data_IF_099741534159
#
_entry.id   IF_099741534159
#
_cell.length_a   1.000
_cell.length_b   1.000
_cell.length_c   1.000
_cell.angle_alpha   90.00
_cell.angle_beta   90.00
_cell.angle_gamma   90.00
#
_symmetry.space_group_name_H-M   'P 1'
#
loop_
_entity.id
_entity.type
_entity.pdbx_description
1 polymer ?
#
# COMPACT_ATOMS: atom_id res chain seq x y z
N UNK A 1 -8.56 28.10 5.28
CA UNK A 1 -8.95 26.27 5.77
C UNK A 1 -8.51 25.53 5.22
N UNK A 2 -8.16 25.17 4.16
CA UNK A 2 -7.63 24.10 3.32
C UNK A 2 -6.43 23.41 4.30
N UNK A 3 -5.11 24.76 4.79
CA UNK A 3 -4.27 24.15 5.25
C UNK A 3 -4.30 23.48 6.73
N UNK A 4 -5.30 23.92 7.17
CA UNK A 4 -5.63 23.14 8.41
C UNK A 4 -5.47 21.81 8.54
N UNK A 5 -6.38 21.21 7.45
CA UNK A 5 -6.79 19.56 7.32
C UNK A 5 -5.82 19.26 6.68
N UNK A 6 -4.77 19.67 6.17
CA UNK A 6 -3.52 18.79 5.26
C UNK A 6 -2.32 18.60 6.71
N UNK A 7 -2.21 19.86 7.40
CA UNK A 7 -1.37 19.42 8.52
C UNK A 7 -2.03 18.64 9.83
N UNK A 8 -3.31 18.17 9.89
CA UNK A 8 -3.96 17.52 10.62
C UNK A 8 -4.04 16.12 10.17
N UNK A 9 -4.10 15.93 9.17
CA UNK A 9 -4.03 14.82 8.02
C UNK A 9 -3.02 14.29 8.03
N UNK A 10 -1.64 14.83 8.07
CA UNK A 10 -0.48 14.86 7.85
C UNK A 10 0.00 14.68 9.68
N UNK A 11 -0.08 15.03 10.21
CA UNK A 11 0.23 14.81 11.86
C UNK A 11 -0.62 13.59 12.12
N UNK A 12 -1.80 13.35 11.90
CA UNK A 12 -2.49 12.21 12.20
C UNK A 12 -1.78 10.69 11.34
N UNK A 13 -1.44 11.14 10.48
CA UNK A 13 -0.79 9.91 9.52
C UNK A 13 0.65 9.90 10.03
N UNK A 14 1.71 10.74 10.48
CA UNK A 14 2.70 10.72 11.25
C UNK A 14 2.74 9.82 12.30
N UNK A 15 1.77 10.56 13.43
CA UNK A 15 1.48 9.96 14.81
C UNK A 15 1.12 8.72 14.25
N UNK A 16 -0.06 8.15 13.43
CA UNK A 16 -0.49 6.59 13.25
C UNK A 16 0.64 5.62 12.91
N UNK A 17 1.76 6.29 12.21
CA UNK A 17 2.95 5.42 11.60
C UNK A 17 4.44 5.55 12.20
N UNK A 18 4.41 6.75 13.17
CA UNK A 18 6.07 6.58 14.38
C UNK A 18 6.24 5.68 14.91
N UNK A 19 7.41 5.31 14.72
CA UNK A 19 8.23 4.25 15.58
C UNK A 19 7.95 2.33 15.97
N UNK A 20 6.37 2.29 15.54
CA UNK A 20 5.69 0.72 16.40
C UNK A 20 4.46 0.81 15.80
N UNK A 21 4.30 1.47 14.32
CA UNK A 21 2.94 1.73 13.72
C UNK A 21 1.91 0.71 13.24
N UNK A 22 0.77 0.85 12.81
CA UNK A 22 -0.05 -0.13 12.49
C UNK A 22 0.37 -1.61 11.43
N UNK A 23 1.30 -1.42 11.14
CA UNK A 23 2.35 -2.10 10.20
C UNK A 23 2.65 -3.43 10.96
N UNK A 24 3.39 -2.91 12.56
CA UNK A 24 3.88 -3.23 13.19
C UNK A 24 2.42 -4.14 14.43
N UNK A 25 2.21 -3.42 14.56
CA UNK A 25 1.10 -3.51 15.27
C UNK A 25 0.14 -5.16 14.72
N UNK A 26 -0.31 -5.21 13.27
CA UNK A 26 -0.91 -5.68 12.42
C UNK A 26 0.23 -7.26 12.26
N UNK A 27 1.85 -7.22 12.29
CA UNK A 27 2.39 -8.16 12.29
C UNK A 27 2.43 -8.54 13.58
N UNK A 28 2.53 -7.97 14.66
CA UNK A 28 2.75 -8.49 16.29
C UNK A 28 1.45 -8.88 16.23
N UNK A 29 0.28 -8.79 15.66
CA UNK A 29 -1.30 -9.92 16.05
C UNK A 29 -0.89 -10.60 15.03
N UNK A 30 -0.39 -10.71 13.93
CA UNK A 30 -0.29 -12.11 13.03
C UNK A 30 0.52 -13.17 13.70
N UNK A 31 1.54 -12.47 14.10
CA UNK A 31 2.73 -13.46 14.69
C UNK A 31 1.94 -14.27 16.25
N UNK A 32 1.56 -13.23 16.65
CA UNK A 32 1.04 -13.59 17.73
C UNK A 32 0.11 -14.36 18.11
N UNK A 33 -1.23 -15.04 16.53
CA UNK A 33 -1.84 -15.68 16.64
C UNK A 33 -1.10 -16.73 15.36
N UNK A 34 -0.34 -16.71 14.86
CA UNK A 34 0.96 -17.74 14.30
C UNK A 34 1.42 -18.83 15.27
N UNK A 35 1.62 -17.74 16.76
CA UNK A 35 2.61 -18.33 17.46
C UNK A 35 1.52 -19.22 18.21
N UNK A 36 0.20 -18.85 18.32
CA UNK A 36 -0.68 -20.37 18.92
C UNK A 36 -0.75 -21.76 18.26
N UNK A 37 -0.49 -21.52 17.11
CA UNK A 37 -0.02 -23.01 16.46
C UNK A 37 1.20 -23.27 16.05
N UNK A 38 2.38 -22.41 16.18
CA UNK A 38 3.91 -22.71 16.55
C UNK A 38 4.64 -22.29 17.38
N UNK A 39 5.54 -23.75 17.68
CA UNK A 39 6.36 -23.30 18.68
C UNK A 39 7.32 -22.07 18.83
N UNK A 40 7.11 -21.46 17.75
CA UNK A 40 8.44 -20.29 17.57
C UNK A 40 7.35 -18.88 18.01
N UNK A 41 7.54 -18.72 19.56
CA UNK A 41 6.90 -17.58 19.85
C UNK A 41 7.84 -16.18 19.88
N UNK A 42 7.38 -15.40 18.61
CA UNK A 42 8.53 -14.59 18.38
C UNK A 42 7.84 -13.01 20.06
N UNK A 43 8.93 -12.83 20.32
CA UNK A 43 8.27 -12.11 21.63
C UNK A 43 8.22 -10.44 21.31
N UNK A 44 7.12 -10.46 20.61
CA UNK A 44 6.60 -8.88 20.46
C UNK A 44 5.75 -8.53 21.66
N UNK A 45 6.46 -7.33 21.84
CA UNK A 45 5.81 -6.31 23.17
C UNK A 45 4.56 -5.94 22.52
N UNK A 46 3.00 -6.09 23.06
CA UNK A 46 2.22 -5.85 22.03
C UNK A 46 2.17 -3.98 23.08
N UNK A 47 1.83 -3.60 22.21
CA UNK A 47 1.44 -1.91 22.71
C UNK A 47 -0.05 -1.73 23.03
N UNK A 48 -0.71 -1.97 24.12
CA UNK A 48 -2.29 -1.72 23.32
C UNK A 48 -3.11 -0.80 23.58
N UNK A 49 -2.39 0.51 24.42
CA UNK A 49 -2.44 1.99 24.01
C UNK A 49 -2.14 2.43 22.97
N UNK A 50 -0.61 1.86 22.55
CA UNK A 50 -0.07 2.50 21.07
C UNK A 50 -1.50 1.53 20.07
N UNK A 51 -2.52 0.97 20.22
CA UNK A 51 -3.00 0.16 19.42
C UNK A 51 -4.37 0.76 19.41
N UNK A 52 -4.74 1.17 20.38
CA UNK A 52 -6.00 2.19 20.88
C UNK A 52 -5.79 3.34 20.18
N UNK A 53 -4.79 4.53 20.38
CA UNK A 53 -4.32 5.50 20.02
C UNK A 53 -4.58 5.70 18.74
N UNK A 54 -3.75 4.65 17.47
CA UNK A 54 -3.89 4.69 16.22
C UNK A 54 -4.93 4.05 15.75
N UNK A 55 -5.68 3.16 16.44
CA UNK A 55 -7.13 3.26 15.62
C UNK A 55 -7.90 4.28 16.08
N UNK A 56 -7.86 4.98 16.76
CA UNK A 56 -8.66 6.70 16.60
C UNK A 56 -8.21 7.62 15.91
N UNK A 57 -6.81 7.39 15.85
CA UNK A 57 -6.27 8.61 14.63
C UNK A 57 -6.46 7.61 13.14
N UNK A 58 -6.27 6.40 13.01
CA UNK A 58 -6.99 6.37 12.08
C UNK A 58 -8.57 6.19 11.55
N UNK A 59 -9.63 6.06 12.67
CA UNK A 59 -11.00 6.68 12.45
C UNK A 59 -11.36 8.07 12.28
N UNK A 60 -9.79 8.90 13.04
CA UNK A 60 -10.55 10.40 12.49
C UNK A 60 -9.80 10.65 11.23
N UNK A 61 -8.75 10.21 10.71
CA UNK A 61 -8.28 10.19 9.63
C UNK A 61 -9.73 9.95 8.05
N UNK A 62 -9.66 8.58 8.35
CA UNK A 62 -10.91 8.22 7.64
C UNK A 62 -11.96 8.72 7.14
N UNK A 63 -12.68 9.62 8.84
CA UNK A 63 -13.47 10.42 8.67
C UNK A 63 -13.36 11.98 8.22
N UNK A 64 -12.25 12.56 8.40
CA UNK A 64 -11.93 13.59 7.62
C UNK A 64 -11.61 13.70 5.95
N UNK A 65 -11.05 12.21 5.75
CA UNK A 65 -10.87 11.91 4.53
C UNK A 65 -11.82 11.96 3.98
N UNK A 66 -13.05 11.15 4.69
CA UNK A 66 -14.59 11.12 3.85
C UNK A 66 -15.34 12.50 3.63
N UNK A 67 -15.44 13.33 4.88
CA UNK A 67 -15.90 14.48 4.47
C UNK A 67 -15.35 15.80 3.88
N UNK A 68 -13.85 15.42 3.25
CA UNK A 68 -13.15 16.08 2.69
C UNK A 68 -13.76 15.48 1.22
N UNK A 69 -13.29 14.19 0.85
CA UNK A 69 -14.05 14.00 -0.44
C UNK A 69 -15.82 14.68 -0.70
N UNK A 70 -16.67 14.26 0.24
CA UNK A 70 -17.78 14.42 0.12
C UNK A 70 -17.85 16.40 -0.58
N UNK A 71 -17.00 16.92 0.62
CA UNK A 71 -16.83 18.52 0.02
C UNK A 71 -16.13 18.84 -1.27
N UNK A 72 -15.53 18.00 -1.59
CA UNK A 72 -14.85 17.78 -3.23
C UNK A 72 -15.38 17.48 -4.23
N UNK A 73 -16.55 16.65 -3.68
CA UNK A 73 -18.02 16.11 -4.84
C UNK A 73 -18.52 16.76 -4.84
N UNK A 74 -19.39 17.60 -3.73
CA UNK A 74 -19.95 18.91 -4.03
C UNK A 74 -19.57 20.02 -4.94
N UNK A 75 -18.56 19.81 -4.48
CA UNK A 75 -17.88 21.10 -5.21
C UNK A 75 -17.56 21.42 -6.90
N UNK A 76 -17.91 19.83 -7.27
CA UNK A 76 -17.50 19.69 -8.42
C UNK A 76 -18.50 19.39 -9.29
N UNK A 77 -19.87 19.62 -8.58
CA UNK A 77 -21.46 18.54 -9.29
C UNK A 77 -21.43 17.53 -9.02
N UNK A 78 -20.51 16.88 -8.70
CA UNK A 78 -20.59 15.61 -8.57
C UNK A 78 -22.09 14.72 -7.94
N UNK A 79 -22.33 13.46 -8.09
CA UNK A 79 -22.99 13.28 -6.54
C UNK A 79 -22.44 12.92 -5.29
N UNK A 80 -22.71 13.65 -4.05
CA UNK A 80 -22.33 13.69 -3.16
C UNK A 80 -22.56 12.39 -2.23
N UNK A 81 -23.30 11.43 -2.85
CA UNK A 81 -23.63 10.05 -2.43
C UNK A 81 -22.56 9.23 -2.79
N UNK A 82 -22.62 8.97 -4.26
CA UNK A 82 -21.82 8.37 -5.31
C UNK A 82 -20.72 8.60 -5.73
N UNK A 83 -20.21 9.77 -5.61
CA UNK A 83 -19.22 10.46 -6.06
C UNK A 83 -19.30 10.26 -7.70
N UNK A 84 -20.11 10.09 -8.47
CA UNK A 84 -20.15 9.48 -10.20
C UNK A 84 -20.15 10.76 -10.89
N UNK A 85 -18.99 11.69 -11.42
CA UNK A 85 -19.52 13.04 -11.98
C UNK A 85 -20.30 12.79 -12.84
N UNK A 86 -20.20 14.05 -13.73
CA UNK A 86 -21.28 14.34 -14.48
C UNK A 86 -20.53 13.82 -15.91
N UNK A 87 -19.18 14.65 -15.84
CA UNK A 87 -18.69 13.92 -16.89
C UNK A 87 -17.58 13.05 -16.86
N UNK A 88 -18.28 11.52 -17.19
CA UNK A 88 -17.11 10.52 -17.30
C UNK A 88 -15.90 10.51 -17.42
N UNK A 89 -15.04 10.19 -16.29
CA UNK A 89 -13.54 10.53 -16.77
C UNK A 89 -12.64 9.12 -17.18
N UNK A 90 -11.99 8.93 -18.50
CA UNK A 90 -11.91 7.97 -19.14
C UNK A 90 -10.33 7.65 -18.71
N UNK A 91 -10.16 6.54 -17.86
CA UNK A 91 -9.08 5.90 -16.84
C UNK A 91 -8.25 5.26 -17.27
N UNK A 92 -8.90 4.42 -18.17
CA UNK A 92 -8.56 3.12 -19.29
C UNK A 92 -6.73 2.71 -19.73
N UNK A 93 -6.73 4.10 -20.46
CA UNK A 93 -5.15 4.23 -20.87
C UNK A 93 -4.19 4.45 -19.61
N UNK A 94 -4.44 5.17 -18.64
CA UNK A 94 -3.64 5.30 -17.51
C UNK A 94 -3.99 4.23 -16.65
N UNK A 95 -4.71 3.50 -16.25
CA UNK A 95 -4.80 1.87 -15.65
C UNK A 95 -3.70 0.89 -16.33
N UNK A 96 -3.98 0.93 -18.14
CA UNK A 96 -3.15 0.32 -18.53
C UNK A 96 -1.62 0.45 -18.80
N UNK A 97 -1.10 1.69 -18.84
CA UNK A 97 0.44 2.24 -18.68
C UNK A 97 0.66 1.87 -16.79
N UNK A 98 -0.11 2.18 -16.13
CA UNK A 98 0.01 1.90 -14.55
C UNK A 98 0.45 0.13 -14.34
N UNK A 99 -0.60 -0.21 -14.84
CA UNK A 99 -0.37 -1.98 -14.96
C UNK A 99 0.99 -2.48 -15.46
N UNK A 100 1.30 -1.99 -16.60
CA UNK A 100 2.79 -2.45 -17.44
C UNK A 100 3.77 -1.38 -16.10
N UNK A 101 3.98 -0.28 -16.20
CA UNK A 101 4.83 0.20 -15.03
C UNK A 101 5.22 -0.10 -13.96
N UNK A 102 3.90 -0.77 -13.28
CA UNK A 102 3.89 -1.90 -12.00
C UNK A 102 4.84 -3.19 -11.75
N UNK A 103 4.92 -3.72 -13.01
CA UNK A 103 5.81 -5.18 -13.00
C UNK A 103 7.26 -4.25 -12.36
N UNK A 104 7.82 -3.93 -13.50
CA UNK A 104 9.57 -3.87 -12.97
C UNK A 104 9.45 -3.30 -11.51
N UNK A 105 8.74 -2.23 -11.29
CA UNK A 105 8.55 -1.73 -9.98
C UNK A 105 8.73 -4.01 -8.52
N UNK A 106 7.70 -3.84 -8.90
CA UNK A 106 7.02 -5.46 -8.19
C UNK A 106 8.69 -6.27 -8.57
N UNK A 107 8.86 -6.81 -9.96
CA UNK A 107 9.54 -7.73 -10.06
C UNK A 107 11.17 -7.25 -9.53
N UNK A 108 11.23 -6.35 -9.79
CA UNK A 108 12.76 -5.77 -9.29
C UNK A 108 12.97 -5.86 -8.17
N UNK A 109 11.84 -5.60 -7.15
CA UNK A 109 12.20 -5.86 -5.51
C UNK A 109 11.90 -7.05 -5.10
N UNK A 110 10.95 -8.07 -5.50
CA UNK A 110 11.49 -9.76 -5.68
C UNK A 110 11.93 -10.14 -5.97
N UNK A 111 12.75 -9.87 -7.11
CA UNK A 111 14.85 -10.31 -7.28
C UNK A 111 15.60 -9.79 -6.60
N UNK A 112 15.39 -8.58 -5.65
CA UNK A 112 16.31 -8.44 -5.00
C UNK A 112 16.16 -8.67 -3.50
N UNK A 113 14.84 -9.56 -3.16
CA UNK A 113 14.82 -9.99 -2.29
C UNK A 113 14.62 -11.62 -2.36
N UNK A 114 14.65 -12.13 -3.85
CA UNK A 114 15.43 -13.66 -3.95
C UNK A 114 17.13 -13.40 -3.68
N UNK A 115 17.49 -12.46 -4.64
CA UNK A 115 18.80 -12.50 -4.29
C UNK A 115 19.34 -12.89 -2.53
N UNK A 116 19.33 -12.04 -2.17
CA UNK A 116 19.34 -12.05 -0.59
C UNK A 116 18.97 -13.00 0.05
N UNK A 117 18.05 -14.02 -0.18
CA UNK A 117 17.70 -15.25 0.62
C UNK A 117 19.15 -16.49 -0.32
N UNK A 118 19.44 -16.18 -1.27
CA UNK A 118 20.26 -16.92 -2.16
C UNK A 118 21.52 -17.21 -1.34
N UNK A 119 21.81 -15.75 -0.54
CA UNK A 119 22.89 -15.91 -0.10
C UNK A 119 23.72 -14.58 -0.87
N UNK A 120 22.94 -14.13 -1.83
CA UNK A 120 23.85 -12.45 -2.60
C UNK A 120 23.99 -11.57 -1.53
N UNK A 121 24.47 -10.52 -2.10
CA UNK A 121 25.30 -9.49 -1.20
C UNK A 121 25.02 -7.94 -1.92
N UNK A 122 23.99 -8.10 -2.48
CA UNK A 122 24.09 -6.58 -3.82
C UNK A 122 23.01 -5.73 -2.88
N UNK A 123 23.75 -4.62 -2.33
CA UNK A 123 23.32 -3.39 -2.08
C UNK A 123 23.04 -3.91 -0.57
N UNK A 124 23.83 -4.43 0.16
CA UNK A 124 24.07 -4.87 1.75
C UNK A 124 25.19 -4.61 1.79
N UNK A 125 24.93 -3.86 3.19
CA UNK A 125 26.24 -2.74 3.85
C UNK A 125 27.18 -3.62 4.96
N UNK A 126 26.00 -3.92 6.07
CA UNK A 126 26.45 -4.96 6.46
C UNK A 126 25.88 -6.68 6.53
N UNK A 127 27.26 -7.47 5.99
CA UNK A 127 26.85 -8.59 5.07
C UNK A 127 26.72 -9.81 6.60
N UNK A 128 27.35 -9.44 7.90
CA UNK A 128 26.79 -9.88 8.68
C UNK A 128 26.00 -10.46 9.50
N UNK A 129 24.80 -9.26 9.09
CA UNK A 129 23.39 -9.28 9.30
C UNK A 129 22.75 -9.89 8.60
N UNK A 130 23.19 -10.24 7.38
CA UNK A 130 22.22 -11.69 6.46
C UNK A 130 23.53 -12.76 6.25
N UNK A 131 24.09 -13.36 6.79
CA UNK A 131 24.65 -14.17 6.95
C UNK A 131 23.14 -15.27 7.21
N UNK A 132 22.33 -15.22 8.41
CA UNK A 132 21.47 -15.85 8.50
C UNK A 132 20.17 -16.02 7.74
N UNK A 133 20.11 -15.09 6.60
CA UNK A 133 19.41 -15.11 5.51
C UNK A 133 18.80 -16.13 4.70
N UNK A 134 17.45 -16.74 4.75
CA UNK A 134 17.18 -17.37 3.90
C UNK A 134 16.19 -17.58 3.44
N UNK A 135 15.65 -18.27 2.29
CA UNK A 135 14.27 -18.24 2.12
C UNK A 135 12.64 -18.40 2.61
N UNK A 136 12.92 -18.73 3.96
CA UNK A 136 11.80 -19.16 4.80
C UNK A 136 12.30 -18.17 5.82
N UNK A 137 13.22 -17.21 5.96
CA UNK A 137 13.09 -15.92 6.52
C UNK A 137 12.03 -14.99 6.21
N UNK A 138 11.58 -14.61 7.73
CA UNK A 138 10.04 -14.06 7.01
C UNK A 138 10.35 -12.57 6.39
N UNK A 139 10.17 -12.30 5.47
CA UNK A 139 9.88 -11.10 4.38
C UNK A 139 11.00 -11.08 3.08
N UNK A 140 11.39 -12.53 3.14
CA UNK A 140 11.79 -12.95 1.62
C UNK A 140 10.98 -13.82 0.54
N UNK A 141 11.08 -15.23 0.94
CA UNK A 141 10.13 -16.07 -0.05
C UNK A 141 8.62 -15.31 0.10
N UNK A 142 8.20 -15.11 1.02
CA UNK A 142 6.49 -15.03 1.14
C UNK A 142 6.49 -13.43 0.65
N UNK A 143 7.17 -12.35 0.52
CA UNK A 143 7.10 -11.14 -0.37
C UNK A 143 7.07 -11.44 -1.58
N UNK A 144 8.11 -12.45 -2.27
CA UNK A 144 8.53 -12.68 -3.82
C UNK A 144 6.83 -13.71 -3.92
N UNK A 145 6.42 -14.35 -3.44
CA UNK A 145 4.79 -15.06 -3.58
C UNK A 145 3.69 -13.61 -3.48
N UNK A 146 3.69 -12.94 -2.85
CA UNK A 146 2.90 -11.91 -2.74
C UNK A 146 3.19 -10.70 -3.90
N UNK A 147 4.60 -10.65 -4.35
CA UNK A 147 4.74 -10.05 -5.35
C UNK A 147 4.17 -10.48 -6.80
N UNK A 148 4.11 -11.71 -6.85
CA UNK A 148 3.37 -12.32 -8.22
C UNK A 148 1.94 -13.10 -7.80
N UNK A 149 1.19 -12.32 -6.61
CA UNK A 149 0.05 -12.02 -5.96
C UNK A 149 -0.88 -10.88 -6.95
N UNK A 150 -0.24 -9.56 -6.41
CA UNK A 150 0.19 -8.42 -6.75
C UNK A 150 -0.02 -8.33 -7.87
N UNK A 151 1.25 -8.94 -8.78
CA UNK A 151 0.89 -8.84 -10.29
C UNK A 151 -0.14 -9.69 -10.91
N UNK A 152 -0.44 -10.70 -10.57
CA UNK A 152 -1.97 -11.26 -10.88
C UNK A 152 -3.15 -10.31 -10.40
N UNK A 153 -3.35 -9.75 -9.16
CA UNK A 153 -4.21 -8.85 -8.60
C UNK A 153 -4.06 -7.67 -9.74
N UNK A 154 -3.43 -7.03 -10.45
CA UNK A 154 -3.10 -6.06 -11.08
C UNK A 154 -3.86 -6.31 -12.81
N UNK A 155 -2.97 -7.31 -12.88
CA UNK A 155 -3.60 -8.07 -14.48
C UNK A 155 -5.39 -8.76 -14.23
N UNK A 156 -5.46 -9.20 -13.32
CA UNK A 156 -6.99 -9.44 -13.13
C UNK A 156 -8.24 -8.17 -13.22
N UNK A 157 -7.44 -7.38 -12.51
CA UNK A 157 -8.50 -5.86 -12.69
C UNK A 157 -8.50 -5.50 -13.68
N UNK A 158 -7.25 -5.48 -14.55
CA UNK A 158 -7.33 -4.86 -15.84
C UNK A 158 -8.28 -5.61 -17.42
N UNK A 159 -8.13 -7.00 -16.75
CA UNK A 159 -8.60 -8.00 -17.97
C UNK A 159 -9.95 -8.19 -17.33
N UNK A 160 -10.54 -7.96 -16.34
CA UNK A 160 -11.49 -7.77 -15.48
C UNK A 160 -12.15 -9.37 -15.48
N UNK A 161 -11.08 -10.12 -15.09
CA UNK A 161 -11.46 -11.68 -14.65
C UNK A 161 -12.78 -12.18 -13.77
N UNK A 162 -13.48 -12.78 -14.17
CA UNK A 162 -14.64 -13.18 -13.10
C UNK A 162 -14.53 -13.79 -11.79
N UNK A 163 -14.16 -12.93 -11.04
CA UNK A 163 -13.98 -13.03 -9.60
C UNK A 163 -14.74 -12.11 -9.10
N UNK A 164 -14.78 -12.56 -7.83
CA UNK A 164 -15.83 -11.32 -6.95
C UNK A 164 -15.37 -10.33 -6.41
N UNK A 165 -16.41 -9.08 -7.29
CA UNK A 165 -15.76 -7.90 -6.54
C UNK A 165 -14.98 -7.70 -5.94
N UNK A 166 -15.56 -7.93 -4.52
CA UNK A 166 -15.28 -7.37 -3.31
C UNK A 166 -14.03 -8.27 -2.89
N UNK A 167 -13.40 -9.48 -3.34
CA UNK A 167 -12.46 -10.00 -3.13
C UNK A 167 -11.07 -8.83 -3.56
N UNK A 168 -10.96 -8.92 -4.97
CA UNK A 168 -9.88 -7.86 -5.90
C UNK A 168 -9.71 -6.53 -5.17
N UNK A 169 -11.20 -5.70 -4.34
CA UNK A 169 -10.51 -4.51 -4.14
C UNK A 169 -10.22 -4.46 -2.77
N UNK A 170 -10.92 -5.66 -1.94
CA UNK A 170 -10.12 -5.96 -0.59
C UNK A 170 -8.46 -5.97 -0.66
N UNK A 171 -8.24 -6.86 -1.63
CA UNK A 171 -6.79 -7.58 -1.33
C UNK A 171 -6.26 -5.73 -2.00
N UNK A 172 -6.74 -5.57 -3.06
CA UNK A 172 -6.26 -3.67 -3.85
C UNK A 172 -6.36 -3.00 -2.27
N UNK A 173 -6.72 -3.13 -1.38
CA UNK A 173 -6.87 -2.35 -0.23
C UNK A 173 -5.87 -2.59 0.91
N UNK A 174 -5.67 -3.72 0.71
CA UNK A 174 -4.74 -4.20 1.62
C UNK A 174 -3.43 -3.81 1.25
N UNK A 175 -2.98 -4.19 -0.04
CA UNK A 175 -1.80 -3.97 -0.52
C UNK A 175 -1.41 -2.58 -0.59
N UNK A 176 -2.79 -1.64 -0.57
CA UNK A 176 -2.28 -0.14 -0.38
C UNK A 176 -2.10 0.14 0.90
N UNK A 177 -2.77 -0.56 1.73
CA UNK A 177 -2.68 0.62 3.21
C UNK A 177 -0.92 -0.38 3.80
N UNK A 178 -0.41 -1.15 2.65
CA UNK A 178 1.06 -1.35 3.39
C UNK A 178 2.15 -0.78 2.47
N UNK A 179 1.47 -0.75 1.14
CA UNK A 179 2.71 0.14 0.44
C UNK A 179 2.69 1.22 0.54
N UNK A 180 1.95 2.24 0.65
CA UNK A 180 1.58 3.70 0.64
C UNK A 180 2.92 4.18 2.01
N UNK A 181 2.31 3.94 3.41
CA UNK A 181 2.85 3.91 4.83
C UNK A 181 4.43 4.00 4.76
N UNK A 182 4.69 2.12 3.93
CA UNK A 182 6.17 2.31 4.05
C UNK A 182 6.91 3.20 3.01
N UNK A 183 6.59 2.91 2.15
CA UNK A 183 7.25 3.48 1.09
C UNK A 183 7.17 5.65 1.69
N UNK A 184 6.25 6.08 2.17
CA UNK A 184 6.16 7.52 2.65
C UNK A 184 7.48 7.36 3.72
N UNK A 185 6.98 6.54 4.85
CA UNK A 185 7.87 6.38 5.91
C UNK A 185 9.96 6.50 5.39
N UNK A 186 9.83 5.14 4.21
CA UNK A 186 11.08 4.96 3.99
C UNK A 186 11.96 5.66 2.99
N UNK A 187 11.04 6.53 2.52
CA UNK A 187 11.87 7.83 1.46
C UNK A 187 11.95 8.87 2.46
N UNK A 188 10.95 8.93 3.51
CA UNK A 188 11.27 10.29 4.32
C UNK A 188 12.74 9.85 5.08
N UNK A 189 12.53 8.66 5.65
CA UNK A 189 13.93 8.23 6.02
C UNK A 189 15.08 8.03 5.58
N UNK A 190 15.18 7.88 4.22
CA UNK A 190 16.21 8.11 3.12
C UNK A 190 16.56 9.40 3.09
N UNK A 191 15.64 10.07 2.69
CA UNK A 191 16.07 11.77 2.87
C UNK A 191 16.91 12.30 3.87
N UNK A 192 16.45 11.98 5.40
CA UNK A 192 17.29 12.62 6.44
C UNK A 192 18.65 11.50 6.60
N UNK A 193 18.95 10.04 6.00
CA UNK A 193 19.93 9.27 5.99
C UNK A 193 20.80 10.46 5.14
N UNK A 194 20.24 11.37 3.74
CA UNK A 194 21.69 12.01 3.61
C UNK A 194 22.39 13.65 4.47
N UNK A 195 21.51 13.41 5.15
CA UNK A 195 21.93 15.03 6.07
C UNK A 195 22.72 13.96 7.51
N UNK A 196 22.30 12.64 7.88
CA UNK A 196 22.34 12.19 9.00
C UNK A 196 22.90 10.74 8.97
N UNK A 197 23.66 10.29 8.28
CA UNK A 197 23.48 8.58 7.60
C UNK A 197 24.71 8.06 9.02
N UNK A 198 23.80 7.05 9.07
CA UNK A 198 24.27 6.42 10.30
C UNK A 198 25.76 5.35 10.13
N UNK A 199 26.68 5.62 11.50
CA UNK A 199 27.49 5.29 11.01
C UNK A 199 27.57 3.07 10.56
N UNK A 200 26.72 2.65 11.42
CA UNK A 200 26.59 1.43 10.57
C UNK A 200 25.09 0.88 9.97
N UNK A 201 24.95 1.27 8.50
CA UNK A 201 23.99 1.08 7.82
C UNK A 201 23.66 -0.54 7.59
N UNK A 202 22.56 -1.13 7.56
CA UNK A 202 22.27 -2.07 7.06
C UNK A 202 22.62 -2.39 5.49
N UNK A 203 21.99 -1.50 5.13
CA UNK A 203 21.86 -1.36 3.51
C UNK A 203 22.28 -0.40 2.98
N UNK A 204 23.37 -0.19 1.97
CA UNK A 204 23.67 0.41 0.96
C UNK A 204 22.43 1.62 0.98
N UNK A 205 22.61 3.16 0.77
CA UNK A 205 21.76 4.11 1.06
C UNK A 205 20.88 4.14 -0.95
N UNK A 206 21.79 3.47 -2.07
CA UNK A 206 20.91 3.47 -2.62
C UNK A 206 19.71 1.99 -2.79
N UNK A 207 20.15 1.25 -2.29
CA UNK A 207 19.27 0.17 -1.91
C UNK A 207 18.10 0.29 -1.20
N UNK A 208 18.45 1.04 -0.41
CA UNK A 208 16.91 1.80 0.24
C UNK A 208 16.30 2.23 -0.24
N UNK A 209 16.92 3.01 -1.23
CA UNK A 209 15.69 4.23 -2.25
C UNK A 209 15.47 3.26 -3.17
N UNK A 210 15.99 2.33 -3.59
CA UNK A 210 15.50 1.58 -4.86
C UNK A 210 14.43 0.34 -4.05
N UNK A 211 14.35 0.13 -2.46
CA UNK A 211 13.36 -0.61 -2.28
C UNK A 211 11.98 0.22 -1.92
N UNK A 212 12.01 1.35 -1.29
CA UNK A 212 11.09 2.03 -0.89
C UNK A 212 10.26 2.63 -1.90
N UNK A 213 11.22 3.12 -3.49
CA UNK A 213 10.40 3.76 -4.63
C UNK A 213 9.84 2.61 -5.31
N UNK A 214 10.17 1.41 -5.37
CA UNK A 214 9.52 0.02 -5.76
C UNK A 214 8.10 0.00 -5.31
N UNK A 215 7.76 0.44 -4.01
CA UNK A 215 7.04 0.41 -3.09
C UNK A 215 6.24 1.79 -3.49
N UNK A 216 6.05 2.46 -3.59
CA UNK A 216 5.72 3.86 -3.49
C UNK A 216 5.19 3.66 -5.35
N UNK A 217 6.06 3.32 -6.53
CA UNK A 217 5.91 3.19 -7.58
C UNK A 217 4.27 2.10 -8.18
N UNK A 218 4.55 0.72 -6.66
CA UNK A 218 3.75 -0.07 -7.11
C UNK A 218 2.26 0.40 -6.22
N UNK A 219 2.65 0.89 -5.18
CA UNK A 219 1.59 1.83 -4.35
C UNK A 219 0.77 2.56 -5.29
N UNK A 220 0.61 3.20 -6.05
CA UNK A 220 0.31 4.42 -7.26
C UNK A 220 -0.16 3.79 -8.23
N UNK A 221 0.51 2.94 -8.84
CA UNK A 221 0.00 2.20 -9.82
C UNK A 221 -1.31 1.14 -9.64
N UNK A 222 -1.20 0.12 -8.39
CA UNK A 222 -2.46 -0.07 -7.60
C UNK A 222 -3.49 0.86 -7.46
N UNK A 223 -3.06 1.94 -6.85
CA UNK A 223 -4.25 2.90 -6.75
C UNK A 223 -4.77 3.06 -8.06
N UNK A 224 -4.00 3.54 -9.33
CA UNK A 224 -5.09 4.09 -10.34
C UNK A 224 -5.55 3.04 -11.01
N UNK A 225 -4.89 1.56 -10.86
CA UNK A 225 -5.68 0.36 -11.78
C UNK A 225 -7.06 0.12 -10.59
N UNK A 226 -7.11 0.47 -9.45
CA UNK A 226 -8.08 -0.28 -8.61
C UNK A 226 -9.58 1.25 -9.03
N UNK A 227 -8.64 2.35 -9.23
CA UNK A 227 -9.99 3.48 -9.54
C UNK A 227 -10.64 3.03 -10.87
N UNK A 228 -9.90 2.91 -12.02
CA UNK A 228 -10.43 2.35 -12.82
C UNK A 228 -11.04 1.25 -12.84
N UNK A 229 -11.11 -0.37 -12.40
CA UNK A 229 -11.54 -1.21 -11.78
C UNK A 229 -12.74 -0.78 -11.01
N UNK A 230 -12.69 0.37 -10.00
CA UNK A 230 -13.92 0.36 -9.38
C UNK A 230 -15.02 1.58 -10.53
N UNK A 231 -14.51 1.81 -11.58
CA UNK A 231 -15.21 2.73 -12.10
C UNK A 231 -16.29 1.84 -13.17
N UNK A 232 -15.08 1.06 -13.46
CA UNK A 232 -15.92 0.31 -14.74
C UNK A 232 -16.65 -0.58 -14.12
N UNK A 233 -17.00 -1.08 -12.95
CA UNK A 233 -17.71 -2.60 -12.21
C UNK A 233 -18.85 -1.40 -11.05
N UNK A 234 -18.93 -0.38 -11.47
CA UNK A 234 -19.55 0.82 -10.28
C UNK A 234 -21.30 0.35 -10.93
N UNK A 235 -22.03 -0.02 -10.11
CA UNK A 235 -23.18 -0.29 -10.32
C UNK A 235 -23.81 1.00 -10.26
N UNK A 236 -24.90 1.82 -10.89
CA UNK A 236 -25.72 2.65 -11.55
C UNK A 236 -26.06 3.30 -9.93
N UNK A 237 -25.97 4.73 -9.70
CA UNK A 237 -26.40 4.92 -8.21
C UNK A 237 -28.21 4.99 -8.60
N UNK A 238 -28.73 4.41 -7.41
CA UNK A 238 -29.98 4.63 -6.98
C UNK A 238 -30.41 5.71 -6.96
N UNK A 239 -29.95 6.35 -6.17
CA UNK A 239 -30.00 8.07 -6.04
C UNK A 239 -30.31 9.28 -6.96
N UNK A 240 -29.25 9.19 -7.75
CA UNK A 240 -29.51 10.12 -9.03
C UNK A 240 -29.48 9.47 -10.13
N UNK A 241 -29.64 7.95 -10.52
CA UNK A 241 -29.87 6.98 -11.45
C UNK A 241 -28.32 6.89 -12.77
N UNK A 242 -27.67 7.89 -12.63
CA UNK A 242 -26.39 8.10 -13.15
C UNK A 242 -25.68 6.37 -13.53
N UNK A 243 -25.07 6.44 -14.35
CA UNK A 243 -24.36 5.10 -14.62
C UNK A 243 -23.05 5.78 -14.79
N UNK A 244 -21.78 5.22 -14.45
CA UNK A 244 -20.19 5.93 -14.66
C UNK A 244 -19.91 5.87 -15.81
N UNK A 245 -20.40 4.97 -16.92
CA UNK A 245 -20.29 4.56 -18.29
C UNK A 245 -21.35 4.40 -18.92
N UNK A 246 -21.69 4.62 -20.12
CA UNK A 246 -22.61 4.16 -20.77
C UNK A 246 -21.68 2.27 -20.99
N UNK A 247 -22.63 1.44 -21.17
CA UNK A 247 -21.69 0.02 -21.18
C UNK A 247 -21.72 0.32 -22.63
N UNK A 248 -20.43 -0.31 -22.85
CA UNK A 248 -19.75 -0.70 -24.06
C UNK A 248 -20.41 -2.20 -24.08
N UNK A 249 -21.34 -2.07 -24.89
CA UNK A 249 -22.25 -3.09 -25.15
C UNK A 249 -20.82 -4.77 -25.55
N UNK A 250 -21.14 -5.76 -24.44
CA UNK A 250 -20.13 -6.47 -24.57
C UNK A 250 -20.24 -7.33 -26.01
#
# INVERSE_FOLDING_TARGET
MIAGWTTTAAASLFAAFWQDGIPKDLLGVILTVLGWFTDQAVPFKVDPLGIVIRLLVLVSAVFLGYRTLRYQRRSRGDCERCGIPATPRDLRRAARIAAVASIPAIAGYAALKLHWAFGGDLGVADTAAFADVDLVTPGYLDTVLLSVVGIGLVAAMIRRWRLPRWSLVAAAFVGLAMLLPVSLLGIAYNVIMLFDPPENPLLAPWAGWFVYLSFGTWAVCLLIVTLDYLAATARPCRCCGRTRYARIAA
#
